data_IF_401654823343
#
_entry.id   IF_401654823343
#
_cell.length_a   1.000
_cell.length_b   1.000
_cell.length_c   1.000
_cell.angle_alpha   90.00
_cell.angle_beta   90.00
_cell.angle_gamma   90.00
#
_symmetry.space_group_name_H-M   'P 1'
#
loop_
_entity.id
_entity.type
_entity.pdbx_description
1 polymer ?
#
# COMPACT_ATOMS: atom_id res chain seq x y z
N UNK A 1 -37.25 -95.98 3.30
CA UNK A 1 -38.13 -95.84 4.64
C UNK A 1 -37.26 -95.11 5.75
N UNK A 2 -37.21 -94.03 6.33
CA UNK A 2 -36.73 -93.91 7.17
C UNK A 2 -35.77 -93.20 7.29
N UNK A 3 -36.32 -92.00 7.28
CA UNK A 3 -35.40 -90.43 8.14
C UNK A 3 -34.63 -90.13 8.88
N UNK A 4 -33.40 -89.73 9.32
CA UNK A 4 -32.81 -88.99 10.63
C UNK A 4 -32.48 -87.69 9.90
N UNK A 5 -33.42 -86.81 9.77
CA UNK A 5 -32.87 -85.09 10.08
C UNK A 5 -31.33 -84.75 11.37
N UNK A 6 -30.59 -84.19 11.01
CA UNK A 6 -29.20 -83.95 11.70
C UNK A 6 -29.34 -82.18 11.62
N UNK A 7 -29.63 -81.68 13.21
CA UNK A 7 -29.64 -80.19 12.67
C UNK A 7 -28.41 -79.83 13.00
N UNK A 8 -27.87 -79.09 12.50
CA UNK A 8 -26.31 -78.13 12.75
C UNK A 8 -26.59 -76.80 12.92
N UNK A 9 -26.71 -76.31 13.95
CA UNK A 9 -26.72 -74.87 14.80
C UNK A 9 -25.44 -74.14 14.35
N UNK A 10 -25.57 -73.54 13.47
CA UNK A 10 -24.61 -72.07 13.13
C UNK A 10 -24.64 -71.08 14.58
N UNK A 11 -23.28 -71.04 15.32
CA UNK A 11 -23.21 -70.27 15.94
C UNK A 11 -22.09 -68.75 15.45
N UNK A 12 -23.26 -68.22 15.27
CA UNK A 12 -23.05 -66.37 14.53
C UNK A 12 -21.88 -65.78 15.44
N UNK A 13 -20.81 -65.91 15.72
CA UNK A 13 -19.97 -64.90 16.65
C UNK A 13 -20.28 -63.41 16.03
N UNK A 14 -20.57 -62.75 16.66
CA UNK A 14 -20.95 -60.91 15.91
C UNK A 14 -19.34 -60.85 16.33
N UNK A 15 -18.25 -60.37 16.19
CA UNK A 15 -17.32 -59.78 16.30
C UNK A 15 -17.57 -58.36 16.40
N UNK A 16 -17.60 -57.49 16.95
CA UNK A 16 -17.78 -55.84 17.50
C UNK A 16 -16.25 -55.79 16.77
N UNK A 17 -15.91 -55.87 15.83
CA UNK A 17 -14.56 -54.62 15.75
C UNK A 17 -14.28 -53.43 15.88
N UNK A 18 -13.97 -53.05 17.14
CA UNK A 18 -13.56 -51.72 17.67
C UNK A 18 -12.94 -51.34 16.35
N UNK A 19 -12.89 -50.81 15.17
CA UNK A 19 -12.19 -50.39 13.97
C UNK A 19 -11.69 -49.05 14.95
N UNK A 20 -10.58 -49.09 15.30
CA UNK A 20 -9.63 -47.80 15.89
C UNK A 20 -9.49 -46.97 14.30
N UNK A 21 -10.28 -46.19 13.27
CA UNK A 21 -9.85 -45.68 12.48
C UNK A 21 -8.47 -45.17 12.64
N UNK A 22 -7.39 -45.54 12.31
CA UNK A 22 -6.21 -44.49 12.33
C UNK A 22 -6.43 -43.93 10.86
N UNK A 23 -6.72 -42.58 11.68
CA UNK A 23 -6.79 -41.10 10.40
C UNK A 23 -5.24 -41.28 10.42
N UNK A 24 -4.88 -41.62 8.86
CA UNK A 24 -3.29 -41.24 8.27
C UNK A 24 -2.57 -39.72 9.06
N UNK A 25 -1.71 -39.89 9.64
CA UNK A 25 -1.45 -39.02 9.84
C UNK A 25 -0.81 -37.60 8.58
N UNK A 26 -1.69 -36.71 8.83
CA UNK A 26 -1.54 -35.54 7.52
C UNK A 26 -0.42 -35.25 7.44
N UNK A 27 -0.12 -35.46 6.31
CA UNK A 27 1.29 -35.00 5.79
C UNK A 27 2.14 -34.20 6.38
N UNK A 28 3.10 -33.77 7.38
CA UNK A 28 3.66 -32.61 7.27
C UNK A 28 3.79 -31.88 6.13
N UNK A 29 3.21 -29.76 6.21
CA UNK A 29 3.40 -29.07 5.32
C UNK A 29 5.13 -28.80 4.99
N UNK A 30 5.76 -28.78 4.12
CA UNK A 30 6.91 -28.52 4.33
C UNK A 30 7.12 -27.64 3.21
N UNK A 31 6.81 -26.83 2.38
CA UNK A 31 6.63 -25.92 1.93
C UNK A 31 5.23 -24.80 1.94
N UNK A 32 4.88 -23.56 2.04
CA UNK A 32 4.01 -22.84 1.67
C UNK A 32 4.93 -21.43 0.47
N UNK A 33 3.78 -21.57 -0.03
CA UNK A 33 3.85 -20.12 -1.27
C UNK A 33 3.49 -18.76 -0.57
N UNK A 34 3.97 -17.79 -0.85
CA UNK A 34 3.27 -16.76 -0.61
C UNK A 34 3.51 -15.82 -2.48
N UNK A 35 2.55 -15.15 -2.67
CA UNK A 35 2.13 -14.89 -3.66
C UNK A 35 2.13 -12.86 -3.76
N UNK A 36 3.69 -12.47 -4.32
CA UNK A 36 3.65 -10.98 -4.11
C UNK A 36 4.18 -9.74 -5.48
N UNK A 37 3.47 -8.94 -5.57
CA UNK A 37 4.01 -8.14 -6.38
C UNK A 37 5.86 -8.25 -6.97
N UNK A 38 6.13 -7.61 -8.05
CA UNK A 38 7.34 -7.77 -8.36
C UNK A 38 8.24 -6.46 -7.88
N UNK A 39 9.30 -6.60 -6.83
CA UNK A 39 9.56 -5.40 -6.61
C UNK A 39 10.59 -5.72 -5.47
N UNK A 40 11.38 -4.63 -4.77
CA UNK A 40 12.50 -4.93 -3.55
C UNK A 40 11.88 -5.53 -2.52
N UNK A 41 10.79 -5.48 -1.85
CA UNK A 41 10.88 -5.95 -0.98
C UNK A 41 9.93 -7.30 -0.88
N UNK A 42 9.47 -7.47 -1.73
CA UNK A 42 9.87 -8.89 -2.27
C UNK A 42 10.75 -9.68 -1.94
N UNK A 43 12.05 -9.40 -2.41
CA UNK A 43 13.25 -10.35 -2.49
C UNK A 43 13.90 -9.73 -1.26
N UNK A 44 13.32 -9.14 -0.30
CA UNK A 44 13.37 -8.99 0.84
C UNK A 44 13.08 -10.01 1.99
N UNK A 45 11.33 -9.95 1.69
CA UNK A 45 10.69 -11.02 2.23
C UNK A 45 11.23 -12.55 1.98
N UNK A 46 11.80 -12.83 0.83
CA UNK A 46 12.75 -13.96 -0.07
C UNK A 46 13.76 -14.44 1.30
N UNK A 47 14.43 -13.17 1.12
CA UNK A 47 15.75 -13.20 1.66
C UNK A 47 15.52 -13.78 3.60
N UNK A 48 14.63 -12.83 3.74
CA UNK A 48 14.10 -13.23 5.53
C UNK A 48 13.49 -14.26 5.59
N UNK A 49 12.80 -14.75 4.80
CA UNK A 49 12.41 -16.20 5.25
C UNK A 49 13.23 -18.02 5.10
N UNK A 50 14.13 -17.41 4.82
CA UNK A 50 15.23 -18.11 5.41
C UNK A 50 15.78 -18.69 6.62
N UNK A 51 15.61 -17.40 7.57
CA UNK A 51 15.23 -17.31 9.05
C UNK A 51 14.15 -18.35 9.47
N UNK A 52 13.03 -17.98 8.83
CA UNK A 52 11.93 -19.51 9.11
C UNK A 52 11.81 -20.83 8.72
N UNK A 53 12.66 -20.63 7.64
CA UNK A 53 13.30 -22.34 7.09
C UNK A 53 13.91 -22.93 8.15
N UNK A 54 14.75 -22.23 8.79
CA UNK A 54 15.86 -22.47 9.56
C UNK A 54 15.63 -22.72 10.95
N UNK A 55 14.63 -22.82 11.26
CA UNK A 55 13.76 -22.84 12.95
C UNK A 55 12.56 -23.39 12.55
N UNK A 56 11.33 -23.71 11.46
CA UNK A 56 10.36 -24.10 11.53
C UNK A 56 10.49 -25.44 10.54
N UNK A 57 11.62 -25.60 9.80
CA UNK A 57 11.73 -26.89 9.18
C UNK A 57 11.03 -26.41 7.44
N UNK A 58 9.81 -25.89 7.33
CA UNK A 58 9.21 -25.00 6.41
C UNK A 58 9.91 -24.48 5.47
N UNK A 59 9.71 -24.26 4.11
CA UNK A 59 10.39 -23.98 2.85
C UNK A 59 9.53 -22.50 2.87
N UNK A 60 9.53 -21.75 2.28
CA UNK A 60 8.84 -20.45 1.99
C UNK A 60 9.37 -19.53 0.35
N UNK A 61 8.28 -20.06 -0.23
CA UNK A 61 8.79 -19.35 -1.71
C UNK A 61 7.75 -18.03 -1.91
N UNK A 62 8.41 -16.97 -2.20
CA UNK A 62 7.54 -16.03 -2.16
C UNK A 62 7.73 -15.75 -4.43
N UNK A 63 6.87 -15.85 -4.89
CA UNK A 63 6.50 -16.05 -6.12
C UNK A 63 5.89 -14.44 -6.41
N UNK A 64 6.58 -13.99 -7.30
CA UNK A 64 6.46 -12.27 -7.93
C UNK A 64 5.78 -12.29 -8.86
N UNK A 65 4.62 -11.56 -9.15
CA UNK A 65 4.05 -11.16 -10.65
C UNK A 65 4.04 -9.55 -10.70
N UNK A 66 4.62 -8.98 -11.91
CA UNK A 66 4.66 -7.76 -12.14
C UNK A 66 3.32 -6.97 -11.57
N UNK A 67 3.57 -6.04 -11.36
CA UNK A 67 2.14 -4.61 -10.72
C UNK A 67 0.95 -4.44 -11.65
N UNK A 68 1.32 -4.42 -13.00
CA UNK A 68 0.00 -4.20 -14.09
C UNK A 68 -0.59 -5.87 -14.27
N UNK A 69 -0.21 -6.89 -13.61
CA UNK A 69 -0.83 -7.89 -13.64
C UNK A 69 -1.31 -8.60 -12.72
N UNK A 70 -0.47 -8.24 -11.24
CA UNK A 70 -0.89 -8.56 -10.11
C UNK A 70 -2.48 -8.99 -9.59
N UNK A 71 -2.94 -8.03 -9.87
CA UNK A 71 -4.36 -8.31 -9.04
C UNK A 71 -5.46 -9.66 -9.78
N UNK A 72 -4.83 -9.46 -11.51
CA UNK A 72 -6.02 -10.62 -12.27
C UNK A 72 -5.35 -11.68 -12.19
N UNK A 73 -3.81 -12.17 -11.48
CA UNK A 73 -3.52 -13.47 -11.17
C UNK A 73 -4.13 -13.78 -9.91
N UNK A 74 -4.10 -12.86 -9.16
CA UNK A 74 -4.82 -13.34 -7.76
C UNK A 74 -6.39 -13.35 -7.88
N UNK A 75 -7.05 -12.70 -8.79
CA UNK A 75 -8.48 -12.63 -9.16
C UNK A 75 -8.92 -14.21 -9.93
N UNK A 76 -8.13 -14.52 -10.29
CA UNK A 76 -8.21 -15.80 -11.84
C UNK A 76 -7.91 -17.01 -10.17
N UNK A 77 -7.24 -16.74 -9.52
CA UNK A 77 -7.50 -17.71 -8.27
C UNK A 77 -8.58 -17.93 -7.64
N UNK A 78 -8.54 -16.51 -7.22
CA UNK A 78 -10.37 -16.44 -6.33
C UNK A 78 -11.54 -16.81 -7.39
N UNK A 79 -11.70 -16.60 -8.74
CA UNK A 79 -12.55 -16.96 -9.35
C UNK A 79 -12.62 -18.87 -9.58
N UNK A 80 -11.27 -19.36 -9.74
CA UNK A 80 -11.21 -20.45 -9.81
C UNK A 80 -11.22 -21.53 -8.23
N UNK A 81 -11.51 -20.76 -7.17
CA UNK A 81 -10.99 -20.96 -5.81
C UNK A 81 -9.56 -22.49 -5.28
N UNK A 82 -9.05 -21.51 -6.15
CA UNK A 82 -7.22 -22.21 -6.54
C UNK A 82 -6.58 -22.10 -5.37
N UNK A 83 -5.33 -23.36 -5.04
CA UNK A 83 -5.06 -23.30 -4.03
C UNK A 83 -3.48 -23.30 -4.62
N UNK A 84 -2.88 -22.62 -5.52
CA UNK A 84 -1.47 -22.31 -6.20
C UNK A 84 -0.72 -21.52 -5.27
N UNK A 85 -1.35 -20.77 -4.11
CA UNK A 85 -0.62 -19.79 -2.90
C UNK A 85 -1.34 -19.90 -1.62
N UNK A 86 -0.64 -19.99 -1.03
CA UNK A 86 -0.74 -20.19 0.85
C UNK A 86 -1.34 -18.45 1.09
N UNK A 87 -0.62 -17.92 0.92
CA UNK A 87 -0.81 -16.34 1.29
C UNK A 87 -0.23 -15.17 0.26
N UNK A 88 -0.71 -14.59 0.37
CA UNK A 88 -1.11 -13.31 -0.29
C UNK A 88 -0.85 -11.98 -0.06
N UNK A 89 0.35 -11.25 -0.13
CA UNK A 89 0.04 -10.13 -0.16
C UNK A 89 -0.21 -9.03 -0.81
N UNK A 90 -1.17 -8.87 -0.12
CA UNK A 90 -2.30 -8.42 -1.31
C UNK A 90 -2.11 -6.80 -0.99
N UNK A 91 -2.42 -5.62 -2.06
CA UNK A 91 -2.70 -4.16 -1.87
C UNK A 91 -4.16 -3.99 -1.25
N UNK A 92 -3.65 -3.26 -0.01
CA UNK A 92 -4.95 -2.36 0.39
C UNK A 92 -6.21 -2.90 0.19
N UNK A 93 -6.68 -2.26 -0.69
CA UNK A 93 -7.54 -1.85 -1.75
C UNK A 93 -8.63 -3.35 -1.84
N UNK A 94 -7.61 -4.53 -2.23
CA UNK A 94 -8.25 -5.52 -2.11
C UNK A 94 -8.98 -6.32 -1.25
N UNK A 95 -8.62 -6.02 0.18
CA UNK A 95 -8.91 -6.38 1.17
C UNK A 95 -10.34 -6.47 1.56
N UNK A 96 -11.11 -5.50 0.77
CA UNK A 96 -11.98 -5.33 1.28
C UNK A 96 -13.56 -6.88 -0.23
N UNK A 97 -12.59 -6.93 -1.26
CA UNK A 97 -13.27 -8.00 -1.83
C UNK A 97 -12.72 -9.56 -1.21
N UNK A 98 -11.12 -9.35 -1.15
CA UNK A 98 -11.35 -10.86 -0.75
C UNK A 98 -11.10 -11.40 0.48
N UNK A 99 -11.98 -10.26 1.62
CA UNK A 99 -12.43 -10.64 2.82
C UNK A 99 -14.37 -10.67 2.34
N UNK A 100 -15.09 -9.80 1.76
CA UNK A 100 -16.55 -10.14 1.69
C UNK A 100 -16.46 -11.17 0.59
N UNK A 101 -15.94 -11.32 -0.43
CA UNK A 101 -16.58 -12.95 -0.80
C UNK A 101 -15.91 -14.12 -0.75
N UNK A 102 -15.26 -14.36 0.79
CA UNK A 102 -14.81 -15.32 1.43
C UNK A 102 -13.06 -16.23 0.82
N UNK A 103 -12.80 -15.26 -0.03
CA UNK A 103 -11.32 -15.55 -0.48
C UNK A 103 -10.19 -15.85 0.77
N UNK A 104 -10.46 -14.71 1.85
CA UNK A 104 -9.64 -14.97 2.45
C UNK A 104 -9.95 -15.76 4.20
N UNK A 105 -9.02 -16.54 5.18
CA UNK A 105 -9.46 -16.47 6.41
C UNK A 105 -8.94 -15.51 7.20
N UNK A 106 -10.29 -15.37 8.21
CA UNK A 106 -10.24 -14.29 8.83
C UNK A 106 -9.39 -14.40 10.37
N UNK A 107 -8.60 -13.62 10.34
CA UNK A 107 -7.64 -13.45 11.24
C UNK A 107 -7.71 -13.10 12.53
N UNK A 108 -9.24 -12.44 13.14
CA UNK A 108 -9.05 -11.74 14.23
C UNK A 108 -8.83 -12.21 15.69
N UNK A 109 -9.36 -13.75 15.74
CA UNK A 109 -9.20 -14.60 16.83
C UNK A 109 -7.53 -15.01 16.75
N UNK A 110 -7.22 -15.16 15.56
CA UNK A 110 -5.57 -15.70 15.83
C UNK A 110 -4.55 -14.16 16.25
N UNK A 111 -5.12 -12.95 15.81
CA UNK A 111 -4.20 -12.02 16.27
C UNK A 111 -4.72 -11.62 17.86
N UNK A 112 -5.76 -11.71 18.47
CA UNK A 112 -6.03 -11.58 19.54
C UNK A 112 -5.00 -12.47 20.66
N UNK A 113 -5.39 -13.85 20.02
CA UNK A 113 -4.61 -15.02 20.76
C UNK A 113 -3.37 -15.00 20.94
N UNK A 114 -2.55 -14.32 20.02
CA UNK A 114 -1.06 -14.07 19.71
C UNK A 114 -0.27 -13.14 20.31
N UNK A 115 -1.03 -12.69 21.40
CA UNK A 115 -0.48 -11.70 22.21
C UNK A 115 -1.20 -9.92 21.67
N UNK A 116 -2.33 -10.03 20.79
CA UNK A 116 -2.75 -8.79 20.73
C UNK A 116 -2.41 -8.28 19.51
N UNK A 117 -1.87 -9.29 18.55
CA UNK A 117 -0.76 -8.84 17.50
C UNK A 117 -1.60 -7.32 16.79
N UNK A 118 -2.68 -6.93 17.18
CA UNK A 118 -3.35 -5.45 16.23
C UNK A 118 -2.37 -4.41 17.24
N UNK A 119 -2.04 -4.35 18.24
CA UNK A 119 -1.70 -3.34 19.17
C UNK A 119 -0.25 -3.11 18.81
N UNK A 120 0.18 -4.07 17.88
CA UNK A 120 1.82 -4.15 17.49
C UNK A 120 2.16 -2.99 16.42
N UNK A 121 1.30 -2.87 15.21
CA UNK A 121 1.35 -2.14 14.12
C UNK A 121 0.64 -0.77 14.41
N UNK A 122 0.94 0.02 13.59
CA UNK A 122 0.60 1.39 13.52
C UNK A 122 -1.30 1.70 13.51
N UNK A 123 -1.87 1.97 13.95
CA UNK A 123 -3.73 2.20 13.87
C UNK A 123 -3.98 2.47 12.26
N UNK A 124 -3.28 2.94 11.40
CA UNK A 124 -3.89 3.49 9.97
C UNK A 124 -3.36 2.07 9.19
N UNK A 125 -2.16 1.42 9.49
CA UNK A 125 -1.67 0.15 8.46
C UNK A 125 -3.04 -0.83 9.23
N UNK A 126 -3.29 -1.07 10.16
CA UNK A 126 -3.98 -2.13 11.30
C UNK A 126 -5.25 -1.96 10.23
N UNK A 127 -5.95 -0.16 9.98
CA UNK A 127 -7.39 -0.18 9.21
C UNK A 127 -7.48 -0.37 8.05
N UNK A 128 -6.20 -0.27 7.37
CA UNK A 128 -6.59 -0.21 5.97
C UNK A 128 -5.79 -1.50 5.19
N UNK A 129 -5.09 -2.02 5.65
CA UNK A 129 -4.12 -3.30 5.20
C UNK A 129 -4.65 -4.44 6.13
N UNK A 130 -5.51 -4.73 7.47
CA UNK A 130 -5.81 -5.93 7.70
C UNK A 130 -7.44 -5.33 8.39
N UNK A 131 -8.19 -4.40 8.44
CA UNK A 131 -9.64 -4.31 8.78
C UNK A 131 -10.88 -4.46 7.81
N UNK A 132 -11.01 -5.22 7.69
CA UNK A 132 -12.69 -5.42 6.84
C UNK A 132 -13.96 -5.39 7.15
N UNK A 133 -15.19 -4.65 7.66
CA UNK A 133 -15.41 -3.63 7.27
C UNK A 133 -14.34 -2.65 8.22
N UNK A 134 -14.46 -1.14 7.75
CA UNK A 134 -13.63 -0.44 8.62
C UNK A 134 -14.24 -0.10 9.77
N UNK A 135 -13.90 -0.01 11.21
CA UNK A 135 -14.23 0.04 12.29
C UNK A 135 -15.04 -1.24 12.63
N UNK A 136 -14.75 -2.21 12.15
CA UNK A 136 -15.55 -4.06 12.94
C UNK A 136 -14.99 -4.55 13.67
N UNK A 137 -13.45 -4.24 13.59
CA UNK A 137 -12.51 -5.21 14.72
C UNK A 137 -12.45 -6.19 13.64
N UNK A 138 -12.72 -6.67 12.68
CA UNK A 138 -12.29 -8.04 11.89
C UNK A 138 -11.28 -8.00 11.39
N UNK A 139 -10.31 -8.42 11.46
CA UNK A 139 -8.98 -8.72 10.37
C UNK A 139 -9.10 -9.66 9.19
N UNK A 140 -8.77 -9.63 8.70
CA UNK A 140 -8.32 -9.95 7.12
C UNK A 140 -7.05 -10.57 6.44
N UNK A 141 -5.86 -9.47 7.32
CA UNK A 141 -4.49 -9.21 6.78
C UNK A 141 -3.68 -9.07 7.79
N UNK A 142 -2.42 -9.54 7.93
CA UNK A 142 -1.55 -8.90 8.74
C UNK A 142 -0.85 -8.12 7.72
N UNK A 143 -0.77 -6.63 8.52
CA UNK A 143 -0.25 -5.03 8.10
C UNK A 143 1.53 -5.88 8.03
N UNK A 144 1.95 -5.74 6.44
CA UNK A 144 3.05 -6.32 6.39
C UNK A 144 4.58 -5.34 6.13
N UNK A 145 4.24 -4.53 5.05
CA UNK A 145 4.54 -4.07 4.15
C UNK A 145 4.15 -2.05 4.36
N UNK A 146 4.37 -1.25 5.07
CA UNK A 146 3.72 0.00 5.12
C UNK A 146 4.52 0.78 4.53
N UNK A 147 4.15 1.72 3.19
CA UNK A 147 4.59 2.48 2.61
C UNK A 147 3.97 3.97 2.56
N UNK A 148 4.15 4.72 2.17
CA UNK A 148 3.46 6.23 2.16
C UNK A 148 4.46 7.01 1.13
N UNK A 149 3.38 8.08 0.40
CA UNK A 149 4.34 9.29 -0.69
C UNK A 149 5.01 10.37 0.37
N UNK A 150 5.60 10.41 0.07
CA UNK A 150 7.01 11.46 0.34
C UNK A 150 7.32 12.48 -0.18
N UNK A 151 8.60 13.37 -0.03
CA UNK A 151 9.42 14.08 -1.04
C UNK A 151 10.95 13.82 -1.23
N UNK A 152 11.93 13.79 -2.07
CA UNK A 152 12.90 13.88 -2.08
C UNK A 152 13.31 15.16 -2.65
N UNK A 153 14.28 15.86 -2.16
CA UNK A 153 15.42 17.25 -2.51
C UNK A 153 16.05 17.75 -2.87
N UNK A 154 16.93 18.68 -3.59
CA UNK A 154 18.27 18.79 -3.81
C UNK A 154 18.48 19.50 -2.46
N UNK A 155 19.36 19.24 -1.66
CA UNK A 155 19.46 19.99 -0.45
C UNK A 155 21.19 21.11 -1.10
N UNK A 156 21.75 20.59 -1.83
CA UNK A 156 22.34 22.31 -2.66
C UNK A 156 21.85 23.02 -3.77
N UNK A 157 20.50 23.11 -3.51
CA UNK A 157 19.72 24.16 -4.39
C UNK A 157 19.24 24.39 -2.90
N UNK A 158 18.97 23.90 -2.42
CA UNK A 158 18.02 24.19 -0.76
C UNK A 158 18.70 25.18 -0.28
N UNK A 159 20.38 25.19 0.15
CA UNK A 159 20.98 25.10 1.38
C UNK A 159 21.94 26.53 0.47
N UNK A 160 22.04 26.43 -0.84
CA UNK A 160 22.72 27.81 -1.38
C UNK A 160 22.56 28.99 -1.00
N UNK A 161 23.55 29.86 -0.56
CA UNK A 161 23.36 31.06 0.08
C UNK A 161 22.61 31.96 -0.81
N UNK A 162 22.96 31.72 -2.26
CA UNK A 162 22.31 32.42 -3.24
C UNK A 162 20.76 32.55 -3.61
N UNK A 163 21.15 31.52 -3.30
CA UNK A 163 19.00 30.87 -3.38
C UNK A 163 18.25 31.31 -2.67
N UNK A 164 18.87 30.96 -1.40
CA UNK A 164 18.28 31.43 -0.27
C UNK A 164 17.89 33.18 -0.33
N UNK A 165 18.91 33.58 -1.02
CA UNK A 165 18.79 35.68 -0.83
C UNK A 165 17.20 35.79 -1.92
N UNK A 166 17.83 35.01 -2.80
CA UNK A 166 17.08 35.53 -3.76
C UNK A 166 15.22 34.90 -3.61
N UNK A 167 15.02 33.83 -3.16
CA UNK A 167 14.38 33.19 -2.76
C UNK A 167 13.73 34.21 -1.64
N UNK A 168 13.95 34.51 -0.24
CA UNK A 168 13.45 35.68 0.74
C UNK A 168 13.08 36.92 -0.31
N UNK A 169 14.07 37.34 -0.78
CA UNK A 169 13.73 38.88 -1.83
C UNK A 169 12.46 38.62 -2.83
N UNK A 170 12.56 37.54 -3.34
CA UNK A 170 10.94 37.18 -3.83
C UNK A 170 9.70 37.17 -3.00
N UNK A 171 9.72 35.95 -1.73
CA UNK A 171 8.50 35.58 -0.97
C UNK A 171 8.64 36.31 -0.17
N UNK A 172 9.76 36.82 1.14
CA UNK A 172 9.40 37.18 1.98
C UNK A 172 10.05 36.71 3.43
N UNK A 173 10.10 34.94 2.89
CA UNK A 173 10.37 34.18 3.98
C UNK A 173 11.52 33.54 3.68
N UNK A 174 12.23 32.48 4.33
CA UNK A 174 13.15 31.75 4.41
C UNK A 174 13.16 30.66 3.09
N UNK A 175 14.17 30.55 2.49
CA UNK A 175 13.89 29.30 1.90
C UNK A 175 14.26 28.27 2.50
N UNK A 176 13.02 27.25 2.51
CA UNK A 176 13.36 25.67 3.28
C UNK A 176 12.38 24.44 3.29
N UNK A 177 12.37 23.63 4.07
CA UNK A 177 11.13 22.37 4.04
C UNK A 177 10.12 23.02 3.78
N UNK A 178 8.89 22.57 3.13
CA UNK A 178 7.78 23.11 2.73
C UNK A 178 6.87 22.98 3.56
N UNK A 179 6.19 23.75 4.69
CA UNK A 179 5.55 23.43 5.92
C UNK A 179 3.93 22.93 5.32
N UNK A 180 3.53 23.49 4.11
CA UNK A 180 2.17 23.82 3.34
C UNK A 180 2.62 23.62 1.74
N UNK A 181 1.47 23.08 1.35
CA UNK A 181 1.02 22.90 -0.01
C UNK A 181 1.40 24.26 -1.14
N UNK A 182 0.97 25.82 -0.42
CA UNK A 182 1.16 26.75 -1.00
C UNK A 182 2.47 26.89 -1.36
N UNK A 183 3.81 26.63 0.50
CA UNK A 183 4.96 27.10 -0.02
C UNK A 183 5.65 25.73 -0.67
N UNK A 184 5.09 24.31 -0.84
CA UNK A 184 5.81 23.32 -1.49
C UNK A 184 5.93 24.04 -3.03
N UNK A 185 4.56 24.82 -3.69
CA UNK A 185 4.61 25.46 -5.24
C UNK A 185 5.04 26.54 -5.26
N UNK A 186 5.12 27.65 -4.31
CA UNK A 186 6.20 28.89 -4.28
C UNK A 186 7.37 28.38 -4.68
N UNK A 187 8.31 27.43 -4.13
CA UNK A 187 9.75 26.47 -4.06
C UNK A 187 9.97 26.19 -5.29
N UNK A 188 8.54 25.14 -6.01
CA UNK A 188 8.43 24.55 -6.96
C UNK A 188 8.40 25.37 -7.99
N UNK A 189 7.59 26.59 -8.30
CA UNK A 189 8.16 27.91 -9.16
C UNK A 189 9.27 28.41 -8.72
N UNK A 190 9.67 28.16 -7.91
CA UNK A 190 11.07 29.27 -7.52
C UNK A 190 12.27 28.97 -9.00
N UNK A 191 12.41 27.57 -8.04
CA UNK A 191 12.86 26.37 -8.79
C UNK A 191 13.51 25.86 -10.21
N UNK A 192 12.27 26.46 -10.94
CA UNK A 192 11.47 25.92 -12.27
C UNK A 192 11.85 27.14 -13.29
N UNK A 193 13.17 26.77 -13.38
CA UNK A 193 14.06 28.14 -14.60
C UNK A 193 14.39 26.86 -16.39
N UNK A 194 13.11 26.50 -17.11
CA UNK A 194 13.45 25.98 -18.05
C UNK A 194 14.46 26.36 -18.82
N UNK A 195 15.42 27.52 -18.98
CA UNK A 195 16.20 27.91 -20.21
C UNK A 195 17.12 27.46 -19.36
N UNK A 196 17.78 26.74 -18.40
CA UNK A 196 18.60 26.07 -17.85
C UNK A 196 18.08 24.38 -17.63
N UNK A 197 17.25 23.85 -17.97
CA UNK A 197 16.68 22.78 -17.76
C UNK A 197 16.24 22.46 -16.53
N UNK A 198 15.94 22.82 -15.74
CA UNK A 198 15.60 22.92 -14.28
C UNK A 198 14.30 23.17 -13.91
N UNK A 199 13.41 22.09 -13.39
CA UNK A 199 12.33 22.67 -13.08
C UNK A 199 12.01 22.36 -11.64
N UNK A 200 10.70 22.76 -11.23
CA UNK A 200 10.57 22.75 -9.24
C UNK A 200 10.60 21.33 -9.07
N UNK A 201 9.63 20.38 -9.91
CA UNK A 201 8.91 19.30 -8.96
C UNK A 201 8.50 18.25 -9.98
N UNK A 202 9.07 16.92 -9.59
CA UNK A 202 7.99 15.79 -10.55
C UNK A 202 7.22 14.92 -9.52
N UNK A 203 5.82 15.25 -10.26
CA UNK A 203 5.06 14.17 -9.73
C UNK A 203 4.17 13.45 -10.50
N UNK A 204 3.28 12.77 -9.71
CA UNK A 204 2.39 11.56 -10.49
C UNK A 204 1.83 11.77 -11.77
N UNK A 205 0.99 11.02 -12.60
CA UNK A 205 0.92 11.70 -13.94
C UNK A 205 0.30 10.81 -14.38
N UNK A 206 0.66 9.68 -14.51
CA UNK A 206 -0.11 8.06 -15.03
C UNK A 206 -1.15 7.77 -14.67
N UNK A 207 -2.40 7.39 -16.07
CA UNK A 207 -3.48 7.18 -15.43
C UNK A 207 -3.64 5.28 -15.38
N UNK A 208 -2.15 4.71 -14.98
CA UNK A 208 -2.48 3.34 -14.78
C UNK A 208 -2.14 3.14 -13.47
N UNK A 209 -2.57 2.30 -13.08
CA UNK A 209 -2.41 1.19 -11.63
C UNK A 209 -3.46 2.63 -10.76
N UNK A 210 -2.38 3.02 -9.77
CA UNK A 210 -2.89 4.25 -8.81
C UNK A 210 -2.17 5.04 -9.39
N UNK A 211 -1.23 5.39 -10.01
CA UNK A 211 -0.48 6.78 -10.14
C UNK A 211 -1.27 8.35 -10.21
N UNK A 212 -1.58 8.72 -10.50
CA UNK A 212 -2.17 10.12 -10.51
C UNK A 212 -3.34 9.94 -9.35
N UNK A 213 -3.94 8.75 -8.67
CA UNK A 213 -5.17 9.12 -8.04
C UNK A 213 -4.29 9.19 -6.60
N UNK A 214 -3.13 8.42 -6.20
CA UNK A 214 -2.17 8.42 -5.06
C UNK A 214 -1.58 10.07 -5.09
N UNK A 215 -0.93 10.02 -6.37
CA UNK A 215 -0.58 11.61 -6.33
C UNK A 215 -1.39 12.85 -5.54
N UNK A 216 -2.77 12.61 -6.17
CA UNK A 216 -3.63 14.01 -5.84
C UNK A 216 -4.07 13.37 -4.35
N UNK A 217 -4.53 12.86 -3.80
CA UNK A 217 -5.01 12.57 -2.55
C UNK A 217 -3.98 12.67 -1.38
N UNK A 218 -2.74 12.86 -1.91
CA UNK A 218 -1.96 14.02 -0.58
C UNK A 218 -2.41 15.05 -0.40
N UNK A 219 -2.77 15.98 -1.37
CA UNK A 219 -3.20 17.51 -1.48
C UNK A 219 -4.48 17.04 -1.49
N UNK A 220 -5.40 16.50 -1.80
CA UNK A 220 -7.17 16.30 -1.29
C UNK A 220 -7.44 16.06 -0.03
N UNK A 221 -6.78 15.10 0.56
CA UNK A 221 -7.30 14.94 1.65
C UNK A 221 -6.83 16.02 2.90
N UNK A 222 -5.44 16.33 2.68
CA UNK A 222 -4.71 17.81 3.37
C UNK A 222 -6.38 18.93 3.01
N UNK A 223 -6.69 19.11 2.47
CA UNK A 223 -7.51 20.20 2.15
C UNK A 223 -9.00 19.63 2.29
N UNK A 224 -9.14 18.12 3.03
CA UNK A 224 -10.26 18.05 3.56
C UNK A 224 -11.30 17.04 2.38
N UNK A 225 -10.61 17.02 1.83
CA UNK A 225 -11.56 16.03 0.53
C UNK A 225 -11.61 14.63 0.85
N UNK A 226 -12.66 13.84 0.15
CA UNK A 226 -12.75 12.24 0.43
C UNK A 226 -13.32 11.60 -0.43
N UNK A 227 -13.29 10.80 -0.76
CA UNK A 227 -13.92 9.38 -2.48
C UNK A 227 -15.55 9.41 -1.35
N UNK A 228 -16.18 9.65 -0.61
CA UNK A 228 -17.46 9.64 0.17
C UNK A 228 -17.19 9.85 1.57
N UNK A 229 -18.58 10.47 2.17
CA UNK A 229 -18.50 10.31 3.85
C UNK A 229 -19.07 8.84 3.97
N UNK A 230 -19.08 9.17 5.61
CA UNK A 230 -19.89 7.91 6.47
C UNK A 230 -21.13 7.66 5.72
N UNK A 231 -21.65 8.20 5.17
CA UNK A 231 -23.13 8.08 4.60
C UNK A 231 -22.94 7.22 2.90
N UNK A 232 -21.49 7.38 2.75
CA UNK A 232 -21.66 6.63 0.86
C UNK A 232 -22.04 7.38 0.25
N UNK A 233 -21.94 9.28 0.25
CA UNK A 233 -22.32 9.83 -0.19
C UNK A 233 -20.65 10.70 -0.44
N UNK A 234 -20.79 10.86 -2.47
CA UNK A 234 -20.43 11.70 -2.79
C UNK A 234 -20.31 13.17 -3.29
N UNK A 235 -21.18 13.54 -3.26
CA UNK A 235 -21.74 15.43 -4.04
C UNK A 235 -20.99 15.81 -2.73
N UNK A 236 -20.55 16.85 -3.02
CA UNK A 236 -19.99 17.71 -2.10
C UNK A 236 -18.91 17.60 -1.15
N UNK A 237 -18.41 16.21 -1.21
CA UNK A 237 -17.68 15.58 -0.41
C UNK A 237 -16.43 15.46 -1.61
N UNK A 238 -16.50 14.74 -2.82
CA UNK A 238 -15.26 14.75 -3.84
C UNK A 238 -15.49 16.33 -4.75
N UNK A 239 -16.33 16.56 -4.80
CA UNK A 239 -16.62 18.15 -5.54
C UNK A 239 -16.82 19.40 -4.48
N UNK A 240 -15.71 18.91 -3.05
CA UNK A 240 -16.21 20.40 -2.41
C UNK A 240 -15.39 21.66 -2.91
N UNK A 241 -15.30 22.42 -2.45
CA UNK A 241 -14.83 24.19 -3.14
C UNK A 241 -13.57 23.56 -2.45
N UNK A 242 -12.63 22.94 -1.83
CA UNK A 242 -11.59 22.64 -0.80
C UNK A 242 -11.14 21.65 -2.00
N UNK A 243 -11.21 20.51 -2.21
CA UNK A 243 -11.30 19.51 -3.32
C UNK A 243 -11.23 20.09 -4.53
N UNK A 244 -11.80 21.21 -4.80
CA UNK A 244 -11.81 21.62 -6.38
C UNK A 244 -10.28 23.19 -6.22
N UNK A 245 -10.04 23.37 -5.49
CA UNK A 245 -8.68 23.96 -4.85
C UNK A 245 -7.50 22.99 -4.66
N UNK A 246 -7.55 22.18 -4.34
CA UNK A 246 -6.33 21.02 -4.36
C UNK A 246 -6.40 20.60 -5.60
N UNK A 247 -7.33 20.08 -6.58
CA UNK A 247 -7.10 19.97 -7.46
C UNK A 247 -6.80 20.85 -8.78
N UNK A 248 -6.78 21.99 -8.85
CA UNK A 248 -6.30 23.52 -9.04
C UNK A 248 -4.73 23.17 -8.73
N UNK A 249 -4.59 22.96 -7.72
CA UNK A 249 -2.73 23.31 -7.33
C UNK A 249 -2.42 22.10 -7.48
N UNK A 250 -2.56 20.92 -7.88
CA UNK A 250 -1.89 19.80 -8.44
C UNK A 250 -1.25 19.94 -10.16
N UNK A 251 -3.01 20.33 -10.54
CA UNK A 251 -2.59 20.75 -11.82
C UNK A 251 -1.37 21.84 -12.03
N UNK A 252 -1.69 22.99 -10.91
CA UNK A 252 -0.27 23.97 -11.39
C UNK A 252 0.46 23.75 -10.97
N UNK A 253 1.15 22.61 -9.90
CA UNK A 253 2.33 21.92 -9.62
C UNK A 253 3.01 20.92 -11.54
N UNK A 254 1.95 20.52 -11.97
CA UNK A 254 2.14 19.76 -13.32
C UNK A 254 2.51 20.87 -14.35
N UNK A 255 1.73 22.39 -14.51
CA UNK A 255 2.01 22.98 -15.94
C UNK A 255 3.06 23.67 -15.44
N UNK A 256 3.26 24.35 -14.36
CA UNK A 256 4.17 25.33 -14.40
C UNK A 256 5.49 24.47 -14.10
N UNK A 257 5.49 23.15 -13.57
CA UNK A 257 7.01 23.34 -12.70
C UNK A 257 7.50 21.88 -12.89
N UNK A 258 6.94 20.18 -13.39
CA UNK A 258 7.00 19.59 -14.28
C UNK A 258 8.00 19.57 -15.48
N UNK A 259 8.93 18.74 -15.47
CA UNK A 259 9.70 19.25 -17.13
C UNK A 259 8.97 18.29 -18.21
N UNK A 260 9.20 18.41 -19.69
CA UNK A 260 8.31 18.12 -20.67
C UNK A 260 8.26 16.19 -20.47
N UNK A 261 7.49 16.01 -20.62
CA UNK A 261 7.88 14.43 -20.97
C UNK A 261 7.48 13.44 -19.87
N UNK A 262 6.99 14.26 -18.60
CA UNK A 262 6.45 13.40 -16.90
C UNK A 262 4.89 13.77 -17.90
N UNK A 263 4.18 13.44 -18.42
CA UNK A 263 2.84 13.52 -19.36
C UNK A 263 1.89 11.49 -18.45
N UNK A 264 2.96 10.80 -18.50
CA UNK A 264 2.96 9.53 -17.77
C UNK A 264 3.70 9.18 -16.87
N UNK A 265 3.83 9.78 -16.05
CA UNK A 265 4.80 9.57 -14.61
C UNK A 265 4.52 8.85 -13.95
N UNK A 266 4.96 8.02 -13.31
CA UNK A 266 4.75 7.03 -11.79
C UNK A 266 6.26 7.51 -11.32
N UNK A 267 6.32 5.70 -10.09
CA UNK A 267 7.83 6.03 -9.52
C UNK A 267 9.30 6.15 -10.23
N UNK A 268 9.09 5.21 -11.46
CA UNK A 268 10.79 5.63 -12.05
C UNK A 268 10.94 6.37 -12.88
N UNK A 269 9.91 7.33 -13.55
CA UNK A 269 9.72 8.23 -14.46
C UNK A 269 10.37 9.75 -13.52
N UNK A 270 9.76 9.63 -12.16
CA UNK A 270 10.01 11.16 -10.49
C UNK A 270 11.52 10.87 -10.18
N UNK A 271 11.81 9.22 -10.19
CA UNK A 271 13.10 8.89 -10.09
C UNK A 271 14.22 9.21 -10.49
N UNK A 272 13.97 8.93 -11.93
CA UNK A 272 15.03 9.54 -13.03
C UNK A 272 14.82 10.87 -13.60
N UNK A 273 13.93 11.86 -13.11
CA UNK A 273 13.62 13.38 -13.42
C UNK A 273 14.26 13.66 -11.91
N UNK A 274 14.56 13.54 -11.01
CA UNK A 274 15.51 14.20 -9.70
C UNK A 274 16.56 13.12 -10.14
N UNK A 275 17.11 11.90 -10.57
CA UNK A 275 18.82 11.45 -10.51
C UNK A 275 19.44 12.06 -11.84
N UNK A 276 18.69 12.87 -12.89
CA UNK A 276 18.88 13.01 -13.80
C UNK A 276 19.62 14.69 -13.65
N UNK A 277 18.84 15.33 -12.23
CA UNK A 277 19.07 16.41 -12.20
C UNK A 277 17.84 17.94 -12.86
N UNK A 278 17.09 16.99 -13.50
CA UNK A 278 16.09 17.81 -14.29
C UNK A 278 14.93 18.69 -12.71
N UNK A 279 14.88 18.16 -11.62
CA UNK A 279 13.87 19.05 -10.58
C UNK A 279 14.72 18.95 -9.52
N UNK A 280 13.89 19.85 -8.59
CA UNK A 280 14.47 19.96 -7.68
C UNK A 280 13.90 18.92 -6.10
N UNK A 281 12.91 18.93 -6.79
CA UNK A 281 11.86 18.15 -5.63
C UNK A 281 10.89 16.76 -6.55
N UNK A 282 10.98 15.44 -6.07
CA UNK A 282 10.68 14.27 -6.64
C UNK A 282 9.51 14.61 -5.38
N UNK A 283 8.05 14.26 -6.23
CA UNK A 283 7.50 13.07 -5.16
C UNK A 283 7.77 12.18 -5.43
N UNK A 284 7.95 11.38 -4.45
CA UNK A 284 7.21 9.44 -4.43
C UNK A 284 6.66 8.29 -3.29
N UNK A 285 6.56 7.46 -3.71
CA UNK A 285 7.06 6.23 -2.49
C UNK A 285 8.06 6.15 -1.21
N UNK A 286 8.56 6.33 -0.46
CA UNK A 286 9.42 5.58 0.17
C UNK A 286 10.14 4.56 -0.30
N UNK A 287 9.57 3.65 -1.02
CA UNK A 287 9.81 2.29 -1.06
C UNK A 287 10.70 2.51 -2.03
N UNK A 288 10.41 3.56 -3.32
CA UNK A 288 11.39 3.52 -4.04
C UNK A 288 12.60 4.44 -3.99
N UNK A 289 12.41 5.24 -2.63
CA UNK A 289 13.71 6.50 -2.21
C UNK A 289 15.00 5.85 -2.09
N UNK A 290 15.20 3.98 -1.60
CA UNK A 290 16.51 3.96 -1.93
C UNK A 290 17.57 3.48 -3.71
N UNK A 291 16.40 4.21 -4.09
CA UNK A 291 17.32 4.16 -5.66
C UNK A 291 17.92 5.91 -5.82
N UNK A 292 17.44 6.56 -4.56
CA UNK A 292 17.93 8.06 -4.46
C UNK A 292 18.89 8.65 -3.84
N UNK A 293 19.27 7.34 -2.78
CA UNK A 293 20.33 7.69 -1.52
C UNK A 293 21.52 6.74 -2.22
N UNK A 294 21.38 5.71 -3.23
CA UNK A 294 22.62 5.16 -3.60
C UNK A 294 23.26 5.74 -4.77
N UNK A 295 24.48 5.98 -4.60
CA UNK A 295 25.43 7.03 -5.10
C UNK A 295 25.58 6.62 -6.04
N UNK A 296 25.68 4.97 -6.49
CA UNK A 296 26.31 4.30 -7.52
C UNK A 296 24.62 4.68 -8.86
N UNK A 297 23.45 4.99 -8.11
CA UNK A 297 22.34 5.69 -9.28
C UNK A 297 22.58 6.64 -9.23
N UNK A 298 22.47 7.45 -7.88
CA UNK A 298 22.40 8.86 -8.44
C UNK A 298 23.29 9.69 -7.71
N UNK A 299 23.75 10.38 -8.58
CA UNK A 299 25.14 11.44 -8.35
C UNK A 299 24.74 12.69 -8.06
N UNK A 300 23.91 12.55 -7.08
CA UNK A 300 23.03 13.90 -5.97
C UNK A 300 22.78 13.23 -4.58
N UNK A 301 23.22 11.83 -4.25
CA UNK A 301 23.08 11.00 -3.28
C UNK A 301 23.02 12.10 -2.32
N UNK A 302 24.35 12.42 -1.64
CA UNK A 302 24.87 12.85 -0.35
C UNK A 302 24.44 14.06 -0.44
N UNK A 303 23.81 14.92 -1.54
CA UNK A 303 22.48 15.99 -1.33
C UNK A 303 21.40 15.81 -1.68
N UNK A 304 20.96 14.66 -1.32
CA UNK A 304 19.59 14.70 -1.57
C UNK A 304 18.73 14.63 0.15
N UNK A 305 18.16 15.53 0.20
CA UNK A 305 17.14 15.50 1.59
C UNK A 305 15.94 14.42 1.55
N UNK A 306 14.72 14.48 2.52
CA UNK A 306 13.60 13.63 2.50
C UNK A 306 12.70 14.92 3.65
N UNK A 307 11.55 14.73 3.00
CA UNK A 307 10.48 15.19 3.79
C UNK A 307 8.90 14.58 3.48
N UNK A 308 8.61 14.78 4.87
CA UNK A 308 7.23 14.11 4.75
C UNK A 308 6.49 15.22 3.93
N UNK A 309 5.08 15.05 3.52
CA UNK A 309 3.92 15.89 3.14
C UNK A 309 3.11 16.89 3.71
N UNK A 310 3.51 18.00 2.79
CA UNK A 310 2.88 19.76 3.84
C UNK A 310 1.82 18.97 4.21
N UNK A 311 1.42 20.17 4.85
CA UNK A 311 0.13 20.02 5.40
C UNK A 311 -0.82 21.45 4.41
N UNK A 312 -2.10 20.73 4.23
CA UNK A 312 -3.79 21.62 3.69
C UNK A 312 -4.10 22.54 4.64
N UNK A 313 -5.42 22.71 4.07
CA UNK A 313 -6.04 23.66 4.90
C UNK A 313 -6.43 23.02 6.53
N UNK A 314 -6.46 24.44 7.38
CA UNK A 314 -6.61 24.27 8.89
C UNK A 314 -5.25 23.34 9.28
N UNK A 315 -4.20 23.54 8.69
CA UNK A 315 -3.14 22.21 9.50
C UNK A 315 -3.07 21.16 9.18
N UNK A 316 -4.47 20.24 8.49
CA UNK A 316 -4.45 19.09 7.88
C UNK A 316 -3.29 18.53 7.31
N UNK A 317 -2.90 17.28 7.21
CA UNK A 317 -1.69 16.88 7.00
C UNK A 317 -1.88 15.25 6.37
N UNK A 318 -2.00 14.94 5.58
CA UNK A 318 -2.03 13.36 4.99
C UNK A 318 -1.28 13.26 3.88
N UNK A 319 -0.64 11.75 4.03
CA UNK A 319 0.00 10.87 2.50
C UNK A 319 -0.91 10.05 2.38
N UNK A 320 -0.49 9.69 1.11
CA UNK A 320 -1.17 8.50 0.33
C UNK A 320 -0.86 7.35 1.32
N UNK A 321 -0.93 6.12 1.72
CA UNK A 321 -1.18 4.94 1.74
C UNK A 321 -0.84 3.97 0.67
N UNK A 322 0.22 3.46 1.02
CA UNK A 322 1.10 2.49 -0.49
C UNK A 322 1.21 1.03 0.08
N UNK A 323 0.65 0.68 0.61
CA UNK A 323 1.34 -0.98 1.43
C UNK A 323 0.24 -2.00 1.97
N UNK A 324 0.66 -3.33 1.90
CA UNK A 324 0.00 -4.24 1.95
C UNK A 324 0.08 -5.32 2.98
N UNK A 325 -1.16 -5.96 3.21
CA UNK A 325 -1.05 -6.88 4.19
C UNK A 325 -1.14 -7.99 3.70
N UNK A 326 -0.62 -9.13 4.66
CA UNK A 326 -0.76 -10.56 4.19
C UNK A 326 -1.82 -11.38 4.78
N UNK A 327 -2.68 -12.17 3.75
CA UNK A 327 -3.57 -12.42 4.28
C UNK A 327 -3.57 -14.05 3.62
N UNK A 328 -4.30 -14.88 4.18
CA UNK A 328 -4.34 -16.49 4.40
C UNK A 328 -5.15 -16.94 3.70
N UNK A 329 -4.72 -17.35 1.94
CA UNK A 329 -5.52 -18.08 0.98
C UNK A 329 -7.28 -19.25 2.01
N UNK A 330 -8.13 -18.78 1.67
CA UNK A 330 -9.42 -19.55 2.12
C UNK A 330 -9.70 -21.03 1.51
N UNK A 331 -8.59 -21.15 0.51
CA UNK A 331 -9.12 -22.35 -0.37
C UNK A 331 -8.11 -23.34 0.12
N UNK A 332 -6.97 -23.13 0.62
CA UNK A 332 -5.67 -24.48 1.02
C UNK A 332 -6.48 -25.11 1.81
N UNK A 333 -5.87 -26.03 2.31
CA UNK A 333 -6.30 -27.19 3.20
C UNK A 333 -6.09 -26.29 4.70
N UNK A 334 -6.58 -27.25 5.64
CA UNK A 334 -6.36 -26.72 6.88
C UNK A 334 -5.26 -26.90 7.81
N UNK A 335 -4.24 -28.05 7.61
CA UNK A 335 -3.12 -28.06 7.42
C UNK A 335 -2.36 -27.35 7.22
N UNK A 336 -2.29 -26.26 5.90
CA UNK A 336 -1.84 -25.11 4.91
C UNK A 336 -2.15 -24.07 6.06
N UNK A 337 -3.06 -24.10 5.92
CA UNK A 337 -3.85 -22.86 6.96
C UNK A 337 -2.99 -22.68 8.21
N UNK A 338 -3.05 -23.52 9.40
CA UNK A 338 -2.01 -24.12 10.24
C UNK A 338 -1.21 -23.26 10.22
N UNK A 339 -0.30 -24.23 8.94
CA UNK A 339 1.78 -23.45 8.66
C UNK A 339 1.71 -22.40 8.62
N UNK A 340 0.65 -21.20 7.75
CA UNK A 340 0.39 -20.18 7.45
C UNK A 340 0.10 -19.65 8.83
N UNK A 341 -0.51 -19.55 9.63
CA UNK A 341 -1.03 -19.08 10.84
C UNK A 341 0.47 -19.32 11.78
N UNK A 342 1.49 -20.33 11.62
CA UNK A 342 2.45 -20.38 12.15
C UNK A 342 3.65 -19.13 11.51
N UNK A 343 3.63 -19.21 10.60
CA UNK A 343 4.01 -18.35 9.69
C UNK A 343 4.19 -16.99 10.07
N UNK A 344 2.82 -16.52 10.15
CA UNK A 344 2.44 -15.18 10.33
C UNK A 344 2.83 -15.01 11.92
N UNK A 345 2.44 -15.82 12.72
CA UNK A 345 2.90 -15.49 14.15
C UNK A 345 4.71 -15.43 14.09
N UNK A 346 5.41 -15.93 13.53
CA UNK A 346 6.99 -15.79 13.64
C UNK A 346 6.80 -14.42 13.26
N UNK A 347 6.38 -13.88 11.86
CA UNK A 347 6.43 -12.83 11.16
C UNK A 347 5.91 -11.32 12.06
N UNK A 348 5.14 -11.37 12.79
CA UNK A 348 4.82 -10.59 13.79
C UNK A 348 5.68 -10.55 14.94
N UNK A 349 6.98 -11.56 15.19
CA UNK A 349 7.87 -11.00 16.27
C UNK A 349 8.74 -9.98 16.26
N UNK A 350 8.65 -9.03 16.96
CA UNK A 350 9.38 -7.87 16.72
C UNK A 350 10.79 -8.07 16.27
N UNK A 351 11.49 -8.86 16.68
CA UNK A 351 12.77 -9.05 16.50
C UNK A 351 12.74 -10.16 14.77
N UNK A 352 12.01 -10.38 14.42
CA UNK A 352 11.83 -10.83 12.81
C UNK A 352 11.13 -9.38 12.08
N UNK A 353 10.33 -8.58 12.53
CA UNK A 353 10.01 -6.87 12.26
C UNK A 353 11.29 -6.28 12.37
N UNK A 354 12.36 -6.41 13.06
CA UNK A 354 13.35 -5.27 13.07
C UNK A 354 14.44 -6.06 12.02
N UNK A 355 14.22 -7.05 11.76
CA UNK A 355 15.54 -7.76 10.60
C UNK A 355 14.22 -7.39 9.33
N UNK A 356 13.49 -7.67 9.36
CA UNK A 356 12.21 -7.05 8.05
C UNK A 356 13.07 -5.34 7.67
N UNK A 357 12.97 -4.94 8.79
CA UNK A 357 13.35 -3.20 8.52
C UNK A 357 14.78 -3.03 8.31
N UNK A 358 15.69 -3.70 8.72
CA UNK A 358 17.17 -3.85 8.52
C UNK A 358 17.70 -4.59 7.16
N UNK A 359 16.88 -5.70 6.42
CA UNK A 359 16.94 -5.68 4.67
C UNK A 359 16.32 -4.72 3.80
N UNK A 360 15.26 -3.68 4.24
CA UNK A 360 14.53 -2.78 3.79
C UNK A 360 13.64 -2.59 3.56
N UNK A 361 12.66 -3.64 4.27
CA UNK A 361 11.34 -3.51 4.37
C UNK A 361 10.58 -2.69 5.20
N UNK A 362 9.49 -1.67 5.11
CA UNK A 362 8.93 -1.08 5.63
C UNK A 362 7.98 -1.67 6.69
N UNK A 363 8.72 -1.64 7.77
CA UNK A 363 7.77 -2.61 8.95
C UNK A 363 6.38 -1.48 9.29
N UNK A 364 4.96 -2.25 9.70
CA UNK A 364 4.11 -1.62 10.38
C UNK A 364 4.23 -1.71 11.55
N UNK A 365 5.31 -1.88 12.13
CA UNK A 365 5.67 -2.53 13.56
C UNK A 365 6.11 -0.86 14.46
N UNK A 366 4.96 -0.62 15.39
CA UNK A 366 5.23 0.83 16.66
C UNK A 366 6.54 1.08 16.51
N UNK A 367 6.73 -0.55 17.36
CA UNK A 367 8.43 -0.45 17.96
C UNK A 367 9.59 0.32 17.53
N UNK A 368 9.06 -0.94 16.46
CA UNK A 368 10.55 -0.99 15.35
C UNK A 368 10.16 0.22 14.47
N UNK A 369 9.22 1.11 14.15
CA UNK A 369 9.74 2.09 13.70
C UNK A 369 10.05 3.59 14.25
N UNK A 370 9.75 3.00 15.68
CA UNK A 370 9.91 4.44 16.61
C UNK A 370 11.47 4.05 17.30
N UNK A 371 12.35 3.05 16.96
CA UNK A 371 13.93 2.55 17.31
C UNK A 371 14.81 3.83 16.59
N UNK A 372 15.55 4.01 17.53
CA UNK A 372 16.93 4.11 16.48
C UNK A 372 17.68 3.96 15.76
N UNK A 373 17.85 2.54 16.40
CA UNK A 373 18.27 1.48 14.76
C UNK A 373 17.56 2.29 13.78
N UNK A 374 15.74 1.83 13.07
CA UNK A 374 15.36 2.45 12.06
C UNK A 374 15.34 3.32 11.80
N UNK A 375 15.30 4.33 12.53
CA UNK A 375 16.16 6.23 12.37
C UNK A 375 17.14 5.97 11.36
N UNK A 376 17.95 5.85 11.60
CA UNK A 376 19.37 5.18 11.05
C UNK A 376 19.84 3.98 9.86
N UNK A 377 19.17 3.83 9.80
CA UNK A 377 19.29 2.57 8.50
C UNK A 377 19.57 3.14 6.99
N UNK A 378 18.43 4.20 7.27
CA UNK A 378 18.39 5.18 5.70
C UNK A 378 17.98 6.47 6.20
N UNK A 379 18.85 7.73 4.96
CA UNK A 379 18.35 8.84 5.16
C UNK A 379 16.83 9.68 5.28
N UNK A 380 15.90 8.58 4.84
CA UNK A 380 14.62 8.44 4.22
C UNK A 380 13.64 8.50 5.68
N UNK A 381 14.12 7.81 6.37
CA UNK A 381 13.25 6.32 7.72
C UNK A 381 12.56 7.67 8.39
N UNK A 382 13.27 8.82 9.07
CA UNK A 382 12.78 9.82 9.67
C UNK A 382 11.89 10.36 9.01
N UNK A 383 11.76 10.55 8.00
CA UNK A 383 10.27 11.18 6.97
C UNK A 383 9.34 10.15 6.81
N UNK A 384 9.74 8.81 6.65
CA UNK A 384 9.06 7.78 6.62
C UNK A 384 8.37 7.70 8.04
N UNK A 385 9.18 7.46 8.95
CA UNK A 385 7.98 7.54 9.95
C UNK A 385 7.31 8.52 10.78
N UNK A 386 7.70 9.79 10.17
CA UNK A 386 6.78 10.79 10.52
C UNK A 386 5.18 10.76 9.78
N UNK A 387 5.89 10.72 8.33
CA UNK A 387 5.11 10.40 7.80
C UNK A 387 3.44 9.29 7.89
N UNK A 388 4.11 8.23 8.70
CA UNK A 388 3.45 7.17 8.77
C UNK A 388 2.14 7.11 10.07
N UNK A 389 2.25 8.14 10.54
CA UNK A 389 1.61 8.90 11.84
C UNK A 389 -0.03 9.45 11.13
N UNK A 390 0.34 9.68 9.97
CA UNK A 390 -1.14 11.08 9.20
C UNK A 390 -1.20 10.41 7.76
N UNK A 391 -1.00 9.01 7.67
CA UNK A 391 -1.40 8.12 6.08
C UNK A 391 -2.76 8.51 6.13
N UNK A 392 -3.39 7.98 4.94
CA UNK A 392 -4.94 7.36 4.68
C UNK A 392 -4.72 7.28 3.42
N UNK A 393 -5.66 5.97 3.22
CA UNK A 393 -5.58 5.48 2.18
C UNK A 393 -6.71 5.74 1.22
N UNK A 394 -7.63 4.89 0.24
CA UNK A 394 -8.07 5.30 -1.11
C UNK A 394 -9.45 4.89 -0.20
N UNK A 395 -9.68 3.56 -0.39
CA UNK A 395 -10.74 3.13 0.26
C UNK A 395 -10.52 1.33 -0.19
N UNK A 396 -10.71 0.70 0.84
CA UNK A 396 -10.65 -1.17 0.65
C UNK A 396 -11.75 -1.78 0.46
N UNK A 397 -13.14 -1.06 -0.06
CA UNK A 397 -14.16 -1.69 -0.44
C UNK A 397 -14.48 -2.31 -1.57
N UNK A 398 -15.08 -3.63 -1.86
CA UNK A 398 -15.56 -4.09 -3.03
C UNK A 398 -15.15 -3.82 -4.26
N UNK A 399 -15.83 -2.61 -4.49
CA UNK A 399 -16.04 -1.81 -5.81
C UNK A 399 -15.13 -0.78 -6.00
N UNK A 400 -13.73 -0.67 -5.08
CA UNK A 400 -12.57 0.10 -5.58
C UNK A 400 -11.60 -0.45 -6.65
N UNK A 401 -12.08 -1.27 -7.61
CA UNK A 401 -11.55 -1.46 -9.16
C UNK A 401 -12.45 -1.17 -10.13
N UNK A 402 -13.75 -0.58 -9.56
CA UNK A 402 -14.52 -0.33 -10.75
C UNK A 402 -14.44 1.59 -10.40
N UNK A 403 -14.27 1.75 -8.90
CA UNK A 403 -13.92 3.39 -8.61
C UNK A 403 -12.56 3.83 -9.42
N UNK A 404 -11.74 3.30 -9.65
CA UNK A 404 -10.33 3.93 -9.93
C UNK A 404 -10.52 4.14 -11.01
N UNK A 405 -10.65 3.48 -11.98
CA UNK A 405 -10.26 4.63 -13.94
C UNK A 405 -11.33 5.12 -13.97
N UNK A 406 -12.22 5.61 -13.13
CA UNK A 406 -13.25 6.87 -13.27
C UNK A 406 -12.61 8.17 -12.42
N UNK A 407 -11.92 7.55 -11.39
CA UNK A 407 -11.13 8.74 -11.20
C UNK A 407 -9.90 8.97 -11.84
N UNK A 408 -9.25 8.02 -12.22
CA UNK A 408 -7.80 8.10 -12.53
C UNK A 408 -7.76 9.18 -14.30
N UNK A 409 -9.09 8.71 -14.87
CA UNK A 409 -9.51 9.37 -16.03
C UNK A 409 -9.73 10.66 -15.93
N UNK A 410 -10.57 11.32 -15.17
CA UNK A 410 -11.09 12.34 -15.19
C UNK A 410 -10.10 13.42 -14.66
N UNK A 411 -9.07 13.17 -13.09
CA UNK A 411 -7.68 13.15 -13.15
C UNK A 411 -6.81 14.00 -13.95
N UNK A 412 -7.03 12.98 -15.10
CA UNK A 412 -5.37 13.26 -15.80
C UNK A 412 -5.73 13.83 -16.84
N UNK A 413 -7.36 13.75 -17.69
CA UNK A 413 -8.03 14.69 -18.95
C UNK A 413 -7.70 15.94 -17.98
N UNK A 414 -7.89 16.16 -16.99
CA UNK A 414 -7.57 17.65 -16.54
C UNK A 414 -6.33 18.31 -16.05
N UNK A 415 -5.87 17.85 -15.57
CA UNK A 415 -4.61 17.64 -15.09
C UNK A 415 -3.06 17.71 -16.33
N UNK A 416 -3.27 16.60 -17.16
CA UNK A 416 -2.60 16.53 -18.33
C UNK A 416 -3.03 16.80 -19.52
N UNK A 417 -3.92 16.54 -19.65
CA UNK A 417 -4.94 16.76 -20.91
C UNK A 417 -5.72 18.69 -21.04
N UNK A 418 -5.47 19.29 -19.93
CA UNK A 418 -6.10 20.37 -19.77
C UNK A 418 -7.54 20.40 -20.11
N UNK A 419 -8.40 19.63 -20.16
CA UNK A 419 -9.62 19.64 -20.72
C UNK A 419 -10.58 20.28 -19.21
N UNK A 420 -11.50 21.14 -19.53
CA UNK A 420 -12.67 21.48 -18.83
C UNK A 420 -11.46 22.41 -17.60
N UNK A 421 -12.58 22.14 -16.27
CA UNK A 421 -12.00 22.89 -15.05
C UNK A 421 -12.14 21.85 -14.34
N UNK A 422 -11.32 22.27 -12.92
CA UNK A 422 -11.69 20.98 -12.01
C UNK A 422 -12.73 20.70 -11.35
N UNK A 423 -13.13 21.72 -11.01
CA UNK A 423 -15.00 21.68 -10.88
C UNK A 423 -15.46 20.62 -11.38
N UNK A 424 -15.72 20.82 -12.97
CA UNK A 424 -16.21 19.54 -14.01
C UNK A 424 -15.55 18.32 -13.82
N UNK A 425 -14.44 18.30 -13.79
CA UNK A 425 -13.24 16.96 -13.24
C UNK A 425 -13.98 15.95 -12.20
N UNK A 426 -14.47 16.76 -10.89
CA UNK A 426 -14.84 16.32 -9.89
C UNK A 426 -16.12 16.26 -9.65
N UNK A 427 -17.04 16.97 -10.48
CA UNK A 427 -18.31 16.65 -10.59
C UNK A 427 -18.39 14.93 -11.07
N UNK A 428 -17.75 14.97 -12.45
CA UNK A 428 -17.63 13.68 -13.27
C UNK A 428 -17.46 12.18 -12.05
N UNK A 429 -16.22 12.65 -11.57
CA UNK A 429 -15.53 11.59 -10.69
C UNK A 429 -16.71 11.67 -9.36
N UNK A 430 -17.16 12.62 -8.92
CA UNK A 430 -18.29 12.17 -7.40
C UNK A 430 -20.12 11.67 -8.17
N UNK A 431 -20.54 11.69 -9.95
CA UNK A 431 -21.28 10.99 -10.28
C UNK A 431 -20.85 9.41 -10.33
N UNK A 432 -19.57 9.37 -11.19
CA UNK A 432 -19.29 7.84 -11.13
C UNK A 432 -19.47 7.17 -10.24
N UNK A 433 -18.56 7.55 -8.89
CA UNK A 433 -18.52 6.97 -8.19
C UNK A 433 -19.63 6.75 -7.25
N UNK A 434 -20.88 7.70 -6.88
CA UNK A 434 -21.78 7.75 -6.76
C UNK A 434 -22.95 6.56 -7.82
N UNK A 435 -23.13 6.35 -8.31
CA UNK A 435 -23.57 5.53 -9.46
C UNK A 435 -23.03 3.89 -9.03
N UNK A 436 -21.96 3.64 -8.80
CA UNK A 436 -20.81 2.31 -8.49
C UNK A 436 -21.57 2.01 -6.90
N UNK A 437 -21.49 2.89 -5.92
CA UNK A 437 -21.95 2.91 -4.86
C UNK A 437 -23.25 2.33 -4.88
N UNK A 438 -24.27 3.16 -5.69
CA UNK A 438 -25.80 2.83 -5.54
C UNK A 438 -25.78 1.65 -5.83
N UNK A 439 -25.15 1.10 -7.09
CA UNK A 439 -25.39 -0.50 -8.05
C UNK A 439 -25.00 -1.50 -6.92
N UNK A 440 -24.15 -1.09 -6.28
CA UNK A 440 -23.86 -1.89 -5.09
C UNK A 440 -24.16 -1.87 -4.05
N UNK A 441 -25.57 -1.08 -3.39
CA UNK A 441 -26.36 -1.39 -2.66
C UNK A 441 -26.13 -0.41 -1.31
N UNK A 442 -25.17 0.30 -1.30
CA UNK A 442 -24.87 1.42 -0.56
C UNK A 442 -25.64 2.30 -0.67
N UNK A 443 -26.01 3.01 0.78
CA UNK A 443 -27.45 3.94 0.56
C UNK A 443 -27.20 5.16 -0.12
N UNK A 444 -28.20 6.05 -0.59
CA UNK A 444 -27.65 7.00 -1.28
C UNK A 444 -28.45 8.11 -0.43
#
# INVERSE_FOLDING_TARGET
MFKKLLSLALLFALVFGLGFGIRPAAAAVTELTIIWAQWAPADYLQTLVKDYEAVAGVKVNVVQEPWGTFLNRVAAEWAAKGSAFDMVVGDSQWLGQGASQGHYVELTDFMKNNGDLAKTVTPATLQYYGEYPAGSGRYWAFPTEGDANGWAYRKDLFEDPKEKEAFKAKYGRELGIPTTWPELIDIAKFFTRKDQGLYGAAIYTQKDYDAITMGFQNIFFSYGGDWYNSEFKTEGVVNSENAIKALEMYRELYECCSPPGLSNAFFQETNDAFTSGQVAMAMNYFAFFPALANTASNKFADVTGYFSMPSGIDGKRYAALGGQGISINAYISDERKQASFDFLKWFATKDVQQKWAELGGYTCNIEVLNSEAFLKVAPFNAAFAETMTFVKDFTNIPEYGAMLPIVQENLHNYVVGGQGTAKEALDRIAVGLQEILTDAGYPK
#
